data_IF_889980702211
#
_entry.id   IF_889980702211
#
_cell.length_a   1.000
_cell.length_b   1.000
_cell.length_c   1.000
_cell.angle_alpha   90.00
_cell.angle_beta   90.00
_cell.angle_gamma   90.00
#
_symmetry.space_group_name_H-M   'P 1'
#
loop_
_entity.id
_entity.type
_entity.pdbx_description
1 polymer ?
#
# COMPACT_ATOMS: atom_id res chain seq x y z
N UNK A 1 20.28 10.26 3.73
CA UNK A 1 21.73 10.26 5.50
C UNK A 1 20.09 11.11 6.30
N UNK A 2 20.26 10.14 7.31
CA UNK A 2 19.42 10.45 8.29
C UNK A 2 20.40 11.52 9.24
N UNK A 3 19.53 12.62 9.80
CA UNK A 3 20.07 13.48 10.77
C UNK A 3 19.55 13.03 12.21
N UNK A 4 20.28 13.31 12.94
CA UNK A 4 19.49 13.13 14.94
C UNK A 4 18.26 13.67 14.90
N UNK A 5 17.92 15.16 14.79
CA UNK A 5 16.34 15.62 14.01
C UNK A 5 15.50 14.79 13.65
N UNK A 6 15.60 14.16 12.79
CA UNK A 6 15.18 12.87 12.30
C UNK A 6 14.65 11.83 13.09
N UNK A 7 15.80 11.59 13.62
CA UNK A 7 15.75 10.01 14.29
C UNK A 7 14.88 11.11 15.50
N UNK A 8 15.24 12.23 16.67
CA UNK A 8 14.22 11.92 17.03
C UNK A 8 12.50 12.41 17.36
N UNK A 9 12.25 12.75 15.72
CA UNK A 9 10.75 12.66 15.10
C UNK A 9 10.44 11.68 14.85
N UNK A 10 11.29 10.56 14.06
CA UNK A 10 10.75 8.66 14.31
C UNK A 10 10.85 8.35 15.74
N UNK A 11 11.41 8.93 16.61
CA UNK A 11 11.28 7.83 17.89
C UNK A 11 10.09 8.39 18.57
N UNK A 12 9.83 9.79 18.58
CA UNK A 12 8.45 10.55 18.89
C UNK A 12 7.12 10.23 18.12
N UNK A 13 7.34 9.76 17.24
CA UNK A 13 6.22 8.66 16.39
C UNK A 13 6.09 7.65 16.66
N UNK A 14 6.80 7.20 16.94
CA UNK A 14 7.20 5.20 17.29
C UNK A 14 6.30 5.36 18.43
N UNK A 15 6.84 5.66 19.63
CA UNK A 15 6.47 6.25 20.73
C UNK A 15 5.07 6.25 21.12
N UNK A 16 4.83 7.32 20.49
CA UNK A 16 3.02 7.61 20.22
C UNK A 16 2.29 6.32 19.93
N UNK A 17 2.93 5.71 18.89
CA UNK A 17 1.88 4.51 18.57
C UNK A 17 2.30 3.36 19.53
N UNK A 18 3.42 3.03 19.87
CA UNK A 18 3.41 2.22 21.55
C UNK A 18 2.70 2.84 22.39
N UNK A 19 2.27 4.07 23.10
CA UNK A 19 1.75 4.21 23.94
C UNK A 19 -0.12 3.87 23.38
N UNK A 20 -0.42 4.36 21.88
CA UNK A 20 -1.80 3.66 21.92
C UNK A 20 -2.06 2.48 21.71
N UNK A 21 -1.25 1.87 21.50
CA UNK A 21 -0.95 0.29 22.00
C UNK A 21 -1.22 -0.19 23.09
N UNK A 22 -0.16 0.40 23.70
CA UNK A 22 0.00 -0.53 25.16
C UNK A 22 -1.05 0.05 25.76
N UNK A 23 -1.70 1.19 25.77
CA UNK A 23 -2.86 2.33 26.81
C UNK A 23 -2.04 2.99 27.94
N UNK A 24 -0.99 3.26 27.71
CA UNK A 24 -0.40 4.06 28.65
C UNK A 24 1.16 4.74 28.08
N UNK A 25 1.55 5.61 28.58
CA UNK A 25 2.32 6.45 28.07
C UNK A 25 3.82 6.09 27.82
N UNK A 26 4.42 6.04 26.76
CA UNK A 26 5.76 5.83 26.02
C UNK A 26 6.35 6.65 25.43
N UNK A 27 7.82 7.23 26.63
CA UNK A 27 8.52 7.86 26.39
C UNK A 27 9.86 7.54 25.61
N UNK A 28 9.76 8.20 23.91
CA UNK A 28 11.08 7.98 23.09
C UNK A 28 12.62 8.21 24.09
N UNK A 29 13.56 7.76 23.26
CA UNK A 29 15.07 7.72 23.77
C UNK A 29 15.91 7.31 22.51
N UNK A 30 16.34 8.36 22.52
CA UNK A 30 17.20 8.27 21.04
C UNK A 30 18.95 8.21 21.71
N UNK A 31 19.65 7.24 21.51
CA UNK A 31 21.43 7.26 21.77
C UNK A 31 22.04 7.19 20.48
N UNK A 32 22.65 8.03 19.71
CA UNK A 32 23.12 8.36 18.88
C UNK A 32 25.18 8.03 18.99
N UNK A 33 25.15 6.99 17.81
CA UNK A 33 26.74 6.49 17.97
C UNK A 33 26.99 6.38 16.31
N UNK A 34 28.26 5.98 15.60
CA UNK A 34 29.10 6.53 14.65
C UNK A 34 28.25 6.45 13.52
N UNK A 35 27.58 4.51 13.10
CA UNK A 35 26.88 4.32 12.24
C UNK A 35 25.39 4.17 12.37
N UNK A 36 24.72 4.67 13.37
CA UNK A 36 23.02 5.23 13.22
C UNK A 36 22.59 5.44 14.74
N UNK A 37 21.35 5.53 15.05
CA UNK A 37 20.24 5.85 16.00
C UNK A 37 20.26 4.34 16.60
N UNK A 38 19.90 4.07 18.06
CA UNK A 38 19.63 3.47 18.86
C UNK A 38 18.51 3.91 19.71
N UNK A 39 16.93 3.71 19.08
CA UNK A 39 15.63 3.88 19.37
C UNK A 39 15.17 2.92 20.54
N UNK A 40 14.93 3.23 21.60
CA UNK A 40 13.49 2.66 22.51
C UNK A 40 12.78 3.85 23.24
N UNK A 41 11.77 2.73 23.58
CA UNK A 41 10.48 3.56 24.37
C UNK A 41 10.63 2.98 25.64
N UNK A 42 11.05 3.81 26.43
CA UNK A 42 10.41 3.91 28.12
C UNK A 42 8.96 4.33 28.25
N UNK A 43 8.84 3.07 29.16
CA UNK A 43 7.14 2.94 29.99
C UNK A 43 7.62 3.22 31.69
N UNK A 44 6.62 3.64 32.35
CA UNK A 44 6.37 3.86 33.48
C UNK A 44 7.12 2.56 34.55
N UNK A 45 7.37 2.99 35.93
CA UNK A 45 8.16 1.67 36.48
C UNK A 45 7.09 0.33 36.60
N UNK A 46 5.65 1.08 37.14
CA UNK A 46 4.36 0.08 37.21
C UNK A 46 3.76 -0.57 36.11
N UNK A 47 4.51 -0.07 34.56
CA UNK A 47 3.72 -0.74 33.64
C UNK A 47 4.68 -2.15 33.39
N UNK A 48 3.59 -3.15 33.31
CA UNK A 48 4.33 -4.64 33.13
C UNK A 48 4.12 -4.44 31.69
N UNK A 49 5.26 -4.90 30.91
CA UNK A 49 5.43 -5.55 29.54
C UNK A 49 5.70 -6.87 29.54
N UNK A 50 5.17 -7.09 28.14
CA UNK A 50 5.58 -8.31 28.03
C UNK A 50 6.81 -8.82 27.64
N UNK A 51 7.55 -10.24 27.49
CA UNK A 51 8.96 -10.11 26.73
C UNK A 51 8.50 -10.20 25.47
N UNK A 52 9.39 -9.47 24.50
CA UNK A 52 9.49 -9.03 23.17
C UNK A 52 8.35 -7.53 22.90
N UNK A 53 8.03 -6.91 23.71
CA UNK A 53 7.42 -5.58 23.43
C UNK A 53 8.76 -4.51 24.04
N UNK A 54 8.41 -3.28 23.54
CA UNK A 54 9.58 -2.33 23.33
C UNK A 54 10.50 -2.63 23.04
N UNK A 55 11.06 -3.73 21.41
CA UNK A 55 12.23 -3.82 21.39
C UNK A 55 12.80 -2.55 21.25
N UNK A 56 14.24 -2.93 21.18
CA UNK A 56 15.37 -1.44 21.01
C UNK A 56 15.66 -1.53 19.04
N UNK A 57 15.36 -0.81 18.40
CA UNK A 57 15.51 -0.26 16.73
C UNK A 57 16.38 0.19 16.41
N UNK A 58 17.02 0.08 15.70
CA UNK A 58 18.70 0.75 14.92
C UNK A 58 18.35 1.26 13.67
N UNK A 59 18.43 2.45 13.20
CA UNK A 59 18.43 2.95 12.35
C UNK A 59 19.57 3.48 11.92
N UNK A 60 19.93 3.05 10.61
CA UNK A 60 21.12 3.09 9.91
C UNK A 60 21.76 4.64 9.71
N UNK A 61 22.67 5.43 10.04
CA UNK A 61 22.90 6.97 9.36
C UNK A 61 22.71 6.99 7.79
N UNK A 62 23.38 6.46 7.28
CA UNK A 62 23.56 6.16 6.12
C UNK A 62 22.14 5.76 5.09
N UNK A 63 22.08 4.50 5.28
CA UNK A 63 20.77 3.99 4.27
C UNK A 63 19.56 4.67 4.83
N UNK A 64 19.15 4.78 6.27
CA UNK A 64 17.95 5.30 6.27
C UNK A 64 17.67 3.55 6.73
N UNK A 65 18.42 2.51 6.80
CA UNK A 65 17.61 1.07 7.11
C UNK A 65 17.30 0.79 8.62
N UNK A 66 16.06 0.09 9.16
CA UNK A 66 15.83 0.28 9.96
C UNK A 66 15.95 -1.44 10.83
N UNK A 67 16.11 -1.69 11.97
CA UNK A 67 16.61 -2.93 12.00
C UNK A 67 16.28 -3.67 13.70
N UNK A 68 15.55 -4.27 14.00
CA UNK A 68 15.09 -4.80 15.58
C UNK A 68 15.76 -5.31 16.22
N UNK A 69 16.69 -5.40 17.28
CA UNK A 69 17.37 -6.23 18.42
C UNK A 69 16.72 -5.94 19.52
N UNK A 70 17.76 -7.07 20.49
CA UNK A 70 16.87 -7.47 21.70
C UNK A 70 17.11 -6.02 22.54
N UNK A 71 16.35 -5.83 23.61
CA UNK A 71 16.25 -5.23 24.58
C UNK A 71 17.38 -5.17 25.33
N UNK A 72 18.78 -4.31 25.12
CA UNK A 72 19.79 -4.96 25.74
C UNK A 72 20.21 -3.17 26.07
N UNK A 73 21.61 -3.20 27.05
CA UNK A 73 21.94 -2.00 26.69
C UNK A 73 22.63 -1.52 25.67
N UNK A 74 22.03 -0.05 25.34
CA UNK A 74 23.20 0.40 23.82
C UNK A 74 24.18 0.00 23.57
N UNK A 75 25.13 0.01 24.32
CA UNK A 75 26.50 -0.16 23.82
C UNK A 75 26.83 -2.07 23.42
N UNK A 76 25.59 -2.53 23.94
CA UNK A 76 25.70 -3.94 23.38
C UNK A 76 25.02 -3.80 22.29
N UNK A 77 24.19 -3.48 21.86
CA UNK A 77 23.27 -3.48 20.49
C UNK A 77 24.10 -2.88 19.54
N UNK A 78 25.04 -1.51 19.92
CA UNK A 78 26.36 -1.18 19.05
C UNK A 78 26.70 -2.11 18.79
N UNK A 79 27.78 -2.97 19.39
CA UNK A 79 28.25 -3.94 19.27
C UNK A 79 28.07 -4.72 18.49
N UNK A 80 26.68 -5.69 18.97
CA UNK A 80 25.90 -6.63 18.07
C UNK A 80 25.24 -6.08 16.92
N UNK A 81 25.09 -4.60 16.74
CA UNK A 81 25.17 -4.21 14.81
C UNK A 81 26.27 -3.98 14.11
N UNK A 82 27.36 -3.68 14.63
CA UNK A 82 28.54 -3.19 14.09
C UNK A 82 29.45 -4.19 13.58
N UNK A 83 28.72 -6.17 14.27
CA UNK A 83 29.25 -7.03 14.04
C UNK A 83 27.88 -7.95 12.68
N UNK A 84 26.96 -7.24 12.80
CA UNK A 84 26.45 -7.93 11.68
C UNK A 84 26.08 -7.23 10.32
N UNK A 85 26.61 -5.55 10.51
CA UNK A 85 26.38 -4.64 9.64
C UNK A 85 27.30 -5.23 8.07
N UNK A 86 26.56 -5.52 7.17
CA UNK A 86 27.82 -6.05 6.10
C UNK A 86 29.50 -4.69 5.34
N UNK A 87 30.35 -5.07 5.59
CA UNK A 87 31.53 -4.02 5.21
C UNK A 87 31.63 -3.82 4.47
N UNK A 88 30.67 -4.60 2.74
CA UNK A 88 30.54 -3.78 1.70
C UNK A 88 29.15 -2.94 1.59
N UNK A 89 29.41 -1.86 0.49
CA UNK A 89 28.28 -1.42 -0.02
C UNK A 89 27.41 -2.38 -0.74
N UNK A 90 25.94 -2.39 0.03
CA UNK A 90 25.14 -3.52 -0.19
C UNK A 90 24.39 -3.45 -1.63
N UNK A 91 24.04 -4.22 -2.06
CA UNK A 91 23.42 -4.53 -3.53
C UNK A 91 22.73 -2.98 -3.20
N UNK A 92 22.56 -2.69 -4.52
CA UNK A 92 21.36 -1.25 -5.05
C UNK A 92 20.04 -1.60 -4.39
N UNK A 93 19.05 -0.86 -3.76
CA UNK A 93 17.89 -0.87 -3.79
C UNK A 93 17.02 -0.35 -4.59
N UNK A 94 16.05 -0.87 -4.80
CA UNK A 94 15.08 -0.31 -5.67
C UNK A 94 14.53 0.76 -5.77
N UNK A 95 13.85 1.25 -4.01
CA UNK A 95 13.54 2.06 -3.06
C UNK A 95 14.30 2.54 -2.32
N UNK A 96 14.76 3.56 -2.24
CA UNK A 96 15.47 4.20 -1.11
C UNK A 96 15.03 3.80 0.00
N UNK A 97 15.71 3.69 1.13
CA UNK A 97 14.89 2.98 2.54
C UNK A 97 14.65 4.41 3.52
N UNK A 98 15.30 5.47 2.94
CA UNK A 98 15.64 6.51 4.08
C UNK A 98 14.43 7.41 3.80
N UNK A 99 14.22 7.55 2.45
CA UNK A 99 13.28 8.32 1.89
C UNK A 99 11.89 7.74 2.00
N UNK A 100 11.78 6.36 2.72
CA UNK A 100 10.38 5.68 2.81
C UNK A 100 10.05 6.10 4.57
N UNK A 101 11.07 5.62 5.16
CA UNK A 101 11.34 6.05 6.55
C UNK A 101 10.84 7.72 7.35
N UNK A 102 11.77 8.58 6.49
CA UNK A 102 11.18 9.82 6.68
C UNK A 102 9.60 10.00 6.66
N UNK A 103 8.95 9.35 5.72
CA UNK A 103 7.47 9.82 5.43
C UNK A 103 6.66 9.47 6.49
N UNK A 104 7.42 8.34 7.04
CA UNK A 104 6.37 7.92 8.39
C UNK A 104 6.53 8.87 9.38
N UNK A 105 7.01 10.07 9.40
CA UNK A 105 6.86 10.82 10.58
C UNK A 105 5.85 11.91 10.37
N UNK A 106 5.37 12.00 8.61
CA UNK A 106 4.09 12.69 8.95
C UNK A 106 2.84 11.99 8.59
N UNK A 107 3.26 10.70 7.99
CA UNK A 107 2.36 10.25 7.40
C UNK A 107 2.12 8.55 8.06
N UNK A 108 0.38 8.31 8.19
CA UNK A 108 0.77 6.45 8.29
C UNK A 108 1.68 5.90 7.16
N UNK A 109 2.10 4.72 7.57
CA UNK A 109 2.31 3.74 6.48
C UNK A 109 1.57 2.80 5.91
N UNK A 110 0.03 2.48 6.59
CA UNK A 110 -0.66 1.90 6.25
C UNK A 110 -2.10 3.32 5.50
N UNK A 111 -2.73 2.24 4.15
CA UNK A 111 -2.95 0.90 3.44
C UNK A 111 -1.38 0.64 3.05
N UNK A 112 -0.50 -0.58 3.13
CA UNK A 112 0.36 -0.80 1.99
C UNK A 112 0.48 -2.00 1.81
N UNK A 113 1.06 -2.93 0.74
CA UNK A 113 1.30 -4.09 0.79
C UNK A 113 2.58 -4.75 1.04
N UNK A 114 3.07 -5.61 1.79
CA UNK A 114 4.22 -6.29 2.22
C UNK A 114 4.49 -7.48 1.01
N UNK A 115 5.53 -7.53 0.29
CA UNK A 115 5.88 -8.54 -0.46
C UNK A 115 7.47 -9.33 0.47
N UNK A 116 6.87 -10.73 0.26
CA UNK A 116 8.04 -11.83 0.30
C UNK A 116 8.31 -12.69 -0.56
N UNK A 117 9.70 -12.28 -0.93
CA UNK A 117 10.08 -13.70 -1.96
C UNK A 117 11.42 -14.24 -0.99
N UNK A 118 11.40 -15.69 -1.18
CA UNK A 118 12.29 -16.79 -0.61
C UNK A 118 12.51 -17.25 -1.92
N UNK A 119 14.12 -17.13 -2.34
CA UNK A 119 15.10 -18.01 -3.28
C UNK A 119 16.20 -18.37 -2.64
N UNK A 120 16.30 -19.45 -2.54
CA UNK A 120 17.36 -20.46 -2.41
C UNK A 120 17.48 -20.48 -0.69
N UNK A 121 16.53 -20.26 0.03
CA UNK A 121 16.65 -20.61 1.36
C UNK A 121 16.45 -18.75 1.82
N UNK A 122 17.04 -17.76 1.11
CA UNK A 122 17.57 -16.44 1.85
C UNK A 122 15.85 -15.38 1.35
N UNK A 123 15.14 -15.30 2.42
CA UNK A 123 14.05 -14.06 2.30
C UNK A 123 14.70 -12.94 2.23
N UNK A 124 13.82 -11.98 0.99
CA UNK A 124 13.57 -11.05 0.88
C UNK A 124 12.37 -10.04 0.92
N UNK A 125 12.06 -9.18 1.23
CA UNK A 125 11.13 -8.22 1.61
C UNK A 125 10.93 -7.19 1.07
N UNK A 126 10.12 -6.64 0.66
CA UNK A 126 9.98 -5.20 0.35
C UNK A 126 8.14 -4.78 0.67
N UNK A 127 7.90 -3.13 0.39
CA UNK A 127 7.14 -2.72 1.33
C UNK A 127 6.68 -1.44 -0.57
N UNK A 128 5.27 -1.03 -0.65
CA UNK A 128 4.42 -0.27 -1.89
C UNK A 128 5.08 0.47 -1.64
N UNK A 129 5.85 1.47 -2.54
CA UNK A 129 6.80 2.65 -2.25
C UNK A 129 5.45 3.67 -2.34
N UNK A 130 5.53 4.73 -1.49
CA UNK A 130 4.76 5.40 -1.24
C UNK A 130 5.41 6.68 -1.67
N UNK A 131 4.63 8.22 -1.59
CA UNK A 131 5.61 9.51 -1.50
C UNK A 131 6.12 10.13 -2.77
N UNK A 132 6.85 10.69 -3.45
CA UNK A 132 7.32 11.33 -4.32
C UNK A 132 9.00 10.79 -4.52
N UNK A 133 8.82 9.69 -4.21
CA UNK A 133 10.41 8.69 -4.49
C UNK A 133 10.60 8.36 -5.82
N UNK A 134 12.16 8.15 -6.48
CA UNK A 134 12.37 7.67 -7.57
C UNK A 134 12.84 6.27 -7.13
N UNK A 135 11.98 5.18 -7.83
CA UNK A 135 12.29 3.93 -8.15
C UNK A 135 13.48 3.49 -9.05
N UNK A 136 14.61 3.13 -8.67
CA UNK A 136 15.34 2.56 -9.54
C UNK A 136 15.33 0.69 -9.58
N UNK A 137 14.59 0.90 -10.41
CA UNK A 137 14.04 -0.50 -10.54
C UNK A 137 15.25 -1.20 -11.75
N UNK A 138 15.76 -2.53 -11.08
CA UNK A 138 16.30 -3.31 -11.93
C UNK A 138 16.84 -3.50 -13.33
N UNK A 139 17.25 -3.38 -14.27
CA UNK A 139 17.45 -2.94 -15.99
C UNK A 139 16.34 -4.20 -16.52
N UNK A 140 16.35 -5.30 -15.98
CA UNK A 140 15.17 -6.41 -16.87
C UNK A 140 13.65 -5.47 -15.78
N UNK A 141 13.49 -5.65 -15.11
CA UNK A 141 12.14 -5.25 -14.29
C UNK A 141 11.92 -3.76 -15.23
N UNK A 142 12.93 -2.78 -14.90
CA UNK A 142 12.56 -1.82 -16.20
C UNK A 142 12.14 -1.99 -17.73
N UNK A 143 12.80 -2.90 -18.24
CA UNK A 143 12.60 -3.09 -19.41
C UNK A 143 10.80 -3.53 -19.60
N UNK A 144 10.83 -4.73 -18.57
CA UNK A 144 9.27 -5.34 -18.27
C UNK A 144 8.47 -4.22 -18.55
N UNK A 145 8.30 -2.79 -17.68
CA UNK A 145 7.65 -2.00 -17.66
C UNK A 145 7.65 -1.13 -18.71
N UNK A 146 8.96 -1.36 -19.13
CA UNK A 146 9.21 -0.36 -20.40
C UNK A 146 8.15 -0.38 -21.80
N UNK A 147 7.99 -2.17 -21.67
CA UNK A 147 7.39 -2.81 -22.97
C UNK A 147 5.81 -2.79 -22.50
N UNK A 148 5.74 -2.46 -21.07
CA UNK A 148 3.90 -2.57 -21.63
C UNK A 148 3.33 -1.33 -21.95
N UNK A 149 2.07 -1.87 -22.94
CA UNK A 149 1.00 -1.30 -23.53
C UNK A 149 0.30 -0.10 -22.39
N UNK A 150 -0.36 0.98 -22.72
CA UNK A 150 -1.30 1.59 -21.62
C UNK A 150 -2.15 0.79 -21.52
N UNK A 151 -2.92 1.09 -19.90
CA UNK A 151 -3.62 0.16 -19.60
C UNK A 151 -3.44 -1.27 -18.97
N UNK A 152 -1.74 -1.47 -19.29
CA UNK A 152 -2.09 -2.92 -18.77
C UNK A 152 -0.83 -3.08 -17.61
N UNK A 153 -0.72 -1.82 -16.72
CA UNK A 153 -0.53 -1.78 -15.17
C UNK A 153 -1.39 -1.36 -14.59
N UNK A 154 -1.89 -1.57 -13.66
CA UNK A 154 -2.87 -0.80 -12.71
C UNK A 154 -2.29 0.42 -12.33
N UNK A 155 -2.92 1.05 -11.47
CA UNK A 155 -2.31 2.52 -11.07
C UNK A 155 -1.69 2.45 -10.22
N UNK A 156 -0.34 3.24 -10.43
CA UNK A 156 0.86 2.88 -9.44
C UNK A 156 1.57 1.42 -9.45
N UNK A 157 1.29 0.80 -10.48
CA UNK A 157 1.71 -0.68 -10.44
C UNK A 157 3.58 -0.76 -10.54
N UNK A 158 4.10 0.32 -10.73
CA UNK A 158 5.36 0.58 -11.16
C UNK A 158 5.89 0.73 -9.17
N UNK A 159 5.47 0.82 -8.62
CA UNK A 159 5.42 1.22 -7.25
C UNK A 159 5.17 0.07 -5.81
N UNK A 160 4.77 -0.93 -6.52
CA UNK A 160 3.97 -2.34 -6.10
C UNK A 160 5.30 -3.21 -5.24
N UNK A 161 4.73 -3.68 -4.05
CA UNK A 161 6.15 -4.55 -3.01
C UNK A 161 6.12 -5.40 -3.84
N UNK A 162 5.43 -6.12 -4.65
CA UNK A 162 6.02 -7.28 -5.96
C UNK A 162 6.60 -7.17 -7.06
N UNK A 163 6.73 -5.75 -7.99
CA UNK A 163 7.79 -5.53 -8.25
C UNK A 163 9.08 -5.11 -8.13
N UNK A 164 9.38 -4.46 -6.60
CA UNK A 164 10.38 -3.91 -5.97
C UNK A 164 11.16 -5.25 -5.30
N UNK A 165 10.54 -5.74 -4.78
CA UNK A 165 10.57 -7.32 -4.11
C UNK A 165 11.51 -7.98 -5.15
N UNK A 166 11.04 -8.03 -6.21
CA UNK A 166 11.59 -8.84 -7.39
C UNK A 166 12.88 -8.84 -8.23
N UNK A 167 12.67 -6.54 -7.80
CA UNK A 167 13.60 -5.65 -8.35
C UNK A 167 14.85 -5.83 -7.36
N UNK A 168 15.06 -6.09 -5.92
CA UNK A 168 15.82 -5.84 -5.05
C UNK A 168 16.44 -7.58 -5.16
N UNK A 169 16.14 -8.71 -5.56
CA UNK A 169 16.30 -9.89 -5.54
C UNK A 169 17.05 -9.68 -6.80
N UNK A 170 16.51 -9.35 -8.39
CA UNK A 170 17.78 -9.29 -9.25
C UNK A 170 18.90 -7.85 -8.71
N UNK A 171 18.70 -7.06 -8.62
CA UNK A 171 19.92 -6.19 -7.83
C UNK A 171 20.76 -6.88 -7.31
N UNK A 172 20.19 -7.86 -6.01
CA UNK A 172 20.96 -8.39 -5.39
C UNK A 172 22.24 -9.89 -6.03
N UNK A 173 21.62 -10.52 -6.49
CA UNK A 173 21.98 -11.59 -7.37
C UNK A 173 23.52 -10.89 -8.64
N UNK A 174 22.71 -9.69 -9.71
CA UNK A 174 24.15 -8.96 -10.07
C UNK A 174 25.16 -8.20 -9.42
N UNK A 175 24.84 -7.55 -8.39
CA UNK A 175 25.76 -7.39 -7.35
C UNK A 175 27.11 -8.39 -7.14
N UNK A 176 26.84 -9.69 -6.48
CA UNK A 176 27.56 -10.40 -6.43
C UNK A 176 28.30 -10.88 -7.22
N UNK A 177 27.32 -10.95 -8.68
CA UNK A 177 27.88 -11.70 -9.92
C UNK A 177 29.23 -10.47 -10.30
N UNK A 178 28.77 -9.21 -10.43
CA UNK A 178 29.62 -8.31 -10.28
C UNK A 178 31.19 -7.98 -9.49
N UNK A 179 30.85 -8.83 -8.47
CA UNK A 179 32.05 -8.65 -7.36
C UNK A 179 32.90 -10.06 -7.87
N UNK A 180 32.46 -11.23 -8.93
CA UNK A 180 32.94 -12.64 -9.15
C UNK A 180 33.63 -12.14 -10.45
N UNK A 181 33.03 -10.62 -11.23
CA UNK A 181 33.69 -10.62 -12.39
C UNK A 181 32.91 -11.15 -13.61
N UNK A 182 31.28 -11.26 -13.29
CA UNK A 182 30.55 -12.33 -13.70
C UNK A 182 29.38 -11.16 -14.75
N UNK A 183 29.51 -11.42 -15.61
CA UNK A 183 28.51 -10.49 -16.51
C UNK A 183 26.97 -9.98 -16.17
N UNK A 184 26.45 -9.36 -15.39
CA UNK A 184 25.04 -9.08 -15.82
C UNK A 184 24.12 -9.96 -15.74
N UNK A 185 22.65 -10.19 -15.41
CA UNK A 185 21.72 -11.40 -15.72
C UNK A 185 21.20 -11.23 -16.94
N UNK A 186 20.72 -12.21 -17.64
CA UNK A 186 19.81 -12.00 -18.67
C UNK A 186 18.60 -12.70 -18.21
N UNK A 187 18.15 -12.16 -19.28
CA UNK A 187 15.89 -12.55 -18.84
C UNK A 187 16.11 -14.40 -18.58
N UNK A 188 16.63 -14.57 -19.14
CA UNK A 188 16.73 -16.46 -18.86
C UNK A 188 17.26 -16.52 -17.71
N UNK A 189 18.69 -15.90 -16.95
CA UNK A 189 18.96 -16.20 -16.38
C UNK A 189 17.67 -15.82 -14.84
N UNK A 190 17.65 -14.78 -15.01
CA UNK A 190 16.64 -14.39 -13.97
C UNK A 190 15.24 -15.72 -13.68
N UNK A 191 14.70 -16.05 -14.81
CA UNK A 191 13.90 -16.17 -14.95
C UNK A 191 13.81 -18.13 -14.41
N UNK A 192 15.73 -18.43 -14.20
CA UNK A 192 15.94 -19.64 -13.91
C UNK A 192 15.99 -19.80 -12.24
N UNK A 193 16.36 -18.64 -11.80
CA UNK A 193 16.79 -18.04 -10.30
C UNK A 193 15.50 -18.02 -9.56
N UNK A 194 14.51 -17.39 -9.97
CA UNK A 194 13.11 -16.82 -9.50
C UNK A 194 12.38 -18.41 -10.36
N UNK A 195 12.15 -19.36 -10.56
CA UNK A 195 11.44 -20.45 -10.87
C UNK A 195 11.02 -21.15 -10.13
N UNK A 196 11.87 -21.36 -8.59
CA UNK A 196 12.19 -22.04 -7.49
C UNK A 196 11.17 -21.18 -6.22
N UNK A 197 11.37 -19.95 -6.35
CA UNK A 197 11.55 -18.64 -5.54
C UNK A 197 9.64 -19.22 -4.97
N UNK A 198 9.40 -18.80 -3.30
CA UNK A 198 8.39 -18.86 -2.97
C UNK A 198 8.09 -17.40 -2.47
N UNK A 199 6.91 -17.07 -3.12
CA UNK A 199 6.27 -15.85 -2.90
C UNK A 199 5.02 -15.74 -2.20
N UNK A 200 5.38 -14.49 -1.04
CA UNK A 200 3.78 -14.38 -0.43
C UNK A 200 3.24 -12.61 -0.34
N UNK A 201 2.27 -12.44 -0.24
CA UNK A 201 2.22 -10.69 -0.40
C UNK A 201 1.50 -11.02 0.98
N UNK A 202 1.39 -9.39 1.46
CA UNK A 202 0.65 -9.15 2.74
C UNK A 202 0.01 -7.55 3.03
N UNK A 203 -1.11 -7.54 3.20
CA UNK A 203 -2.07 -6.17 3.30
C UNK A 203 -1.55 -5.81 4.75
N UNK A 204 -1.08 -4.68 4.72
CA UNK A 204 -0.72 -3.84 6.16
C UNK A 204 -1.88 -2.67 6.03
N UNK A 205 -2.56 -2.88 7.44
CA UNK A 205 -3.97 -2.31 7.56
C UNK A 205 -3.93 -1.53 8.89
N UNK A 206 -4.75 -1.17 9.61
CA UNK A 206 -4.87 -0.92 10.40
C UNK A 206 -5.26 -2.00 11.51
N UNK A 207 -4.44 -1.85 12.99
CA UNK A 207 -4.32 -3.22 13.99
C UNK A 207 -6.09 -3.67 14.43
N UNK A 208 -6.53 -4.80 13.57
CA UNK A 208 -7.73 -5.14 13.61
C UNK A 208 -9.07 -5.06 12.54
N UNK A 209 -7.81 -4.68 12.00
CA UNK A 209 -8.84 -5.05 10.32
C UNK A 209 -8.92 -6.16 9.88
N UNK A 210 -10.08 -7.26 9.73
CA UNK A 210 -9.92 -8.40 9.87
C UNK A 210 -9.36 -8.48 7.72
N UNK A 211 -9.00 -7.78 7.19
CA UNK A 211 -8.60 -7.62 5.93
C UNK A 211 -6.73 -7.69 5.81
N UNK A 212 -6.32 -7.20 6.96
CA UNK A 212 -5.10 -7.20 7.04
C UNK A 212 -4.43 -8.71 7.23
N UNK A 213 -3.00 -8.85 6.83
CA UNK A 213 -2.32 -10.06 6.93
C UNK A 213 -2.30 -10.78 5.48
N UNK A 214 -2.00 -12.10 5.11
CA UNK A 214 -1.66 -12.52 3.76
C UNK A 214 -2.44 -12.17 3.27
N UNK A 215 -2.31 -11.80 1.82
CA UNK A 215 -3.53 -11.37 0.43
C UNK A 215 -3.92 -13.25 0.09
N UNK A 216 -4.66 -13.38 -0.51
CA UNK A 216 -5.02 -14.19 -1.28
C UNK A 216 -4.22 -14.29 -2.43
N UNK A 217 -3.55 -13.19 -3.42
CA UNK A 217 -3.11 -12.79 -4.55
C UNK A 217 -2.96 -11.35 -4.65
N UNK A 218 -1.53 -11.30 -5.71
CA UNK A 218 -1.48 -10.35 -6.20
C UNK A 218 -2.20 -8.50 -6.66
N UNK A 219 -2.12 -7.75 -6.83
CA UNK A 219 -3.11 -7.20 -8.16
C UNK A 219 -2.81 -7.76 -9.46
N UNK A 220 -3.73 -7.21 -10.30
CA UNK A 220 -3.70 -7.89 -11.41
C UNK A 220 -2.50 -7.73 -12.72
N UNK A 221 -1.71 -6.32 -12.31
CA UNK A 221 -0.84 -6.32 -13.20
C UNK A 221 0.38 -6.99 -12.51
N UNK A 222 0.73 -7.19 -10.87
CA UNK A 222 1.65 -7.68 -10.33
C UNK A 222 1.66 -9.28 -10.90
N UNK A 223 0.18 -9.58 -10.70
CA UNK A 223 -0.05 -11.04 -11.17
C UNK A 223 0.93 -11.74 -12.90
N UNK A 224 0.75 -10.77 -13.35
CA UNK A 224 1.06 -11.00 -15.20
C UNK A 224 2.95 -10.77 -15.22
N UNK A 225 3.42 -9.72 -14.34
CA UNK A 225 4.51 -9.50 -14.04
C UNK A 225 5.43 -11.12 -13.24
N UNK A 226 4.79 -11.46 -11.98
CA UNK A 226 5.29 -12.47 -11.59
C UNK A 226 5.07 -13.65 -12.48
N UNK A 227 4.05 -14.27 -13.31
CA UNK A 227 4.03 -15.30 -14.09
C UNK A 227 5.43 -14.83 -14.98
N UNK A 228 5.60 -13.57 -15.74
CA UNK A 228 6.60 -13.28 -16.78
C UNK A 228 7.88 -14.06 -16.06
N UNK A 229 8.35 -13.53 -15.03
CA UNK A 229 9.62 -13.81 -14.25
C UNK A 229 9.55 -15.01 -13.44
N UNK A 230 8.61 -15.96 -13.99
CA UNK A 230 8.53 -17.12 -13.54
C UNK A 230 8.23 -17.43 -11.69
N UNK A 231 8.11 -16.54 -10.93
CA UNK A 231 7.99 -16.48 -9.72
C UNK A 231 6.26 -16.95 -9.48
N UNK A 232 5.16 -16.95 -10.23
CA UNK A 232 3.97 -17.76 -10.51
C UNK A 232 3.83 -18.63 -11.40
N UNK A 233 3.11 -19.59 -11.80
CA UNK A 233 2.68 -20.48 -12.84
C UNK A 233 1.99 -19.59 -13.60
N UNK A 234 2.09 -20.34 -14.68
CA UNK A 234 1.12 -19.72 -15.82
C UNK A 234 -0.13 -20.01 -15.71
N UNK A 235 -0.50 -20.66 -15.16
CA UNK A 235 -2.17 -20.86 -14.80
C UNK A 235 -2.86 -19.34 -14.28
N UNK A 236 -2.21 -18.62 -13.65
CA UNK A 236 -2.37 -17.48 -12.57
C UNK A 236 -2.74 -16.79 -14.17
N UNK A 237 -2.70 -16.72 -14.72
CA UNK A 237 -3.23 -15.15 -15.83
C UNK A 237 -4.65 -15.50 -16.28
N UNK A 238 -5.16 -16.62 -15.15
CA UNK A 238 -6.22 -17.00 -15.59
C UNK A 238 -7.29 -15.76 -14.65
N UNK A 239 -6.70 -15.76 -13.46
CA UNK A 239 -7.38 -14.03 -12.97
C UNK A 239 -6.99 -13.42 -13.43
N UNK A 240 -5.88 -12.91 -14.36
CA UNK A 240 -5.64 -11.49 -15.36
C UNK A 240 -6.35 -11.32 -16.42
N UNK A 241 -7.59 -12.19 -17.16
CA UNK A 241 -8.39 -12.76 -17.78
C UNK A 241 -9.43 -11.59 -18.69
N UNK A 242 -9.39 -11.26 -19.48
CA UNK A 242 -10.35 -9.29 -19.46
C UNK A 242 -11.36 -10.07 -19.61
N UNK A 243 -12.40 -9.38 -18.51
CA UNK A 243 -14.08 -9.65 -18.60
C UNK A 243 -14.66 -8.25 -18.83
N UNK A 244 -15.96 -8.26 -19.57
CA UNK A 244 -16.79 -7.18 -19.94
C UNK A 244 -18.15 -8.09 -19.85
N UNK A 245 -19.03 -7.32 -19.34
CA UNK A 245 -20.06 -7.65 -19.31
C UNK A 245 -20.76 -7.44 -20.81
N UNK A 246 -22.04 -8.37 -21.13
CA UNK A 246 -23.42 -8.67 -21.80
C UNK A 246 -23.75 -6.90 -21.76
N UNK A 247 -24.13 -6.39 -23.30
CA UNK A 247 -25.12 -5.31 -23.20
C UNK A 247 -26.25 -5.31 -22.84
N UNK A 248 -26.94 -4.77 -21.77
CA UNK A 248 -27.96 -4.24 -21.10
C UNK A 248 -28.62 -3.34 -20.84
N UNK A 249 -29.85 -3.03 -20.85
CA UNK A 249 -30.34 -1.56 -20.56
C UNK A 249 -29.93 -0.82 -20.48
N UNK A 250 -29.30 0.84 -19.87
CA UNK A 250 -28.99 1.65 -19.30
C UNK A 250 -29.87 2.37 -18.25
N UNK A 251 -30.59 2.27 -17.25
CA UNK A 251 -31.72 2.66 -16.46
C UNK A 251 -31.18 4.56 -16.24
N UNK A 252 -30.68 5.24 -16.88
CA UNK A 252 -30.37 6.66 -16.47
C UNK A 252 -29.73 6.50 -17.69
N UNK A 253 -30.29 7.11 -19.22
CA UNK A 253 -29.44 7.28 -20.71
C UNK A 253 -28.78 8.60 -20.42
N UNK A 254 -27.80 8.64 -20.80
CA UNK A 254 -27.22 9.67 -21.30
C UNK A 254 -26.01 10.35 -19.91
N UNK A 255 -26.42 9.78 -18.78
CA UNK A 255 -25.35 10.10 -17.42
C UNK A 255 -24.09 9.50 -18.08
N UNK A 256 -23.92 8.23 -18.27
CA UNK A 256 -22.28 7.92 -18.37
C UNK A 256 -22.57 7.40 -19.68
N UNK A 257 -20.74 7.22 -19.94
CA UNK A 257 -20.16 6.22 -21.12
C UNK A 257 -21.11 4.59 -21.41
N UNK A 258 -21.23 4.46 -22.53
CA UNK A 258 -21.73 3.19 -22.60
C UNK A 258 -21.11 1.95 -22.21
N UNK A 259 -19.51 1.75 -22.21
CA UNK A 259 -19.07 1.28 -21.64
C UNK A 259 -19.19 1.17 -19.98
N UNK A 260 -19.31 2.20 -19.38
CA UNK A 260 -19.46 2.36 -17.65
C UNK A 260 -20.58 2.11 -17.36
N UNK A 261 -21.82 2.41 -17.98
CA UNK A 261 -22.99 2.46 -18.00
C UNK A 261 -23.50 0.71 -17.79
N UNK A 262 -22.86 0.14 -18.76
CA UNK A 262 -22.66 -1.30 -19.09
C UNK A 262 -22.24 -2.05 -17.91
N UNK A 263 -20.60 -1.58 -17.25
CA UNK A 263 -20.47 -2.42 -16.49
C UNK A 263 -21.14 -1.90 -15.15
N UNK A 264 -21.39 -0.93 -14.84
CA UNK A 264 -22.52 -0.40 -13.57
C UNK A 264 -23.93 -1.30 -13.16
N UNK A 265 -24.27 -1.44 -14.60
CA UNK A 265 -25.64 -2.35 -14.73
C UNK A 265 -25.23 -3.69 -14.50
N UNK A 266 -24.15 -4.49 -15.02
CA UNK A 266 -23.69 -5.75 -14.39
C UNK A 266 -22.98 -5.63 -13.23
N UNK A 267 -23.09 -4.80 -12.60
CA UNK A 267 -22.48 -4.97 -10.62
C UNK A 267 -23.36 -4.37 -10.12
N UNK A 268 -24.86 -4.25 -10.60
CA UNK A 268 -26.14 -4.41 -9.92
C UNK A 268 -26.71 -3.29 -9.93
N UNK A 269 -26.29 -2.21 -10.58
CA UNK A 269 -26.50 -0.72 -10.58
C UNK A 269 -27.95 -0.77 -11.00
N UNK A 270 -28.99 -0.21 -10.30
CA UNK A 270 -30.62 0.06 -10.86
C UNK A 270 -31.04 0.84 -9.49
N UNK A 271 -31.20 2.11 -10.49
CA UNK A 271 -31.98 2.89 -9.04
C UNK A 271 -33.21 2.84 -8.50
N UNK A 272 -33.01 2.86 -7.04
CA UNK A 272 -34.50 2.26 -6.87
C UNK A 272 -34.80 3.62 -5.59
N UNK A 273 -36.03 3.55 -5.24
CA UNK A 273 -36.53 4.53 -3.62
C UNK A 273 -36.48 4.31 -2.47
N UNK A 274 -35.58 3.03 -2.19
CA UNK A 274 -34.84 2.48 -1.04
C UNK A 274 -33.54 2.58 -0.56
N UNK A 275 -33.09 3.29 -1.50
CA UNK A 275 -31.20 3.15 -1.39
C UNK A 275 -30.89 4.27 -0.90
N UNK A 276 -31.57 5.23 0.06
CA UNK A 276 -31.18 6.20 0.78
C UNK A 276 -31.42 5.28 2.12
N UNK A 277 -32.12 4.72 2.46
CA UNK A 277 -32.19 3.34 3.23
C UNK A 277 -31.27 2.73 3.66
N UNK A 278 -30.90 2.02 2.40
CA UNK A 278 -29.77 1.10 2.38
C UNK A 278 -28.19 2.27 2.91
N UNK A 279 -27.86 3.23 2.04
CA UNK A 279 -26.99 4.22 2.40
C UNK A 279 -26.77 4.59 4.13
N UNK A 280 -28.30 4.91 4.80
CA UNK A 280 -28.35 5.45 5.97
C UNK A 280 -27.58 4.41 7.05
N UNK A 281 -28.13 2.87 6.70
CA UNK A 281 -27.54 1.86 7.34
C UNK A 281 -25.99 1.51 7.38
N UNK A 282 -26.03 1.49 5.89
CA UNK A 282 -24.15 1.29 5.70
C UNK A 282 -23.51 2.57 6.43
N UNK A 283 -24.20 3.60 6.22
CA UNK A 283 -23.29 4.82 7.22
C UNK A 283 -23.23 4.28 8.81
N UNK A 284 -24.24 4.22 9.14
CA UNK A 284 -24.84 3.63 10.85
C UNK A 284 -23.62 2.93 11.13
N UNK A 285 -23.34 2.04 9.82
CA UNK A 285 -22.77 0.73 10.62
C UNK A 285 -21.11 0.96 10.71
N UNK A 286 -21.28 1.83 9.75
CA UNK A 286 -19.38 2.08 8.87
C UNK A 286 -18.75 2.69 10.77
N UNK A 287 -19.94 4.01 10.94
CA UNK A 287 -19.42 5.06 12.00
C UNK A 287 -19.17 4.03 13.43
N UNK A 288 -19.81 3.35 13.71
CA UNK A 288 -19.40 2.49 14.88
C UNK A 288 -18.72 1.57 14.83
N UNK A 289 -17.85 1.40 13.51
CA UNK A 289 -16.77 1.26 13.95
C UNK A 289 -15.15 2.10 13.97
N UNK A 290 -14.63 1.70 15.28
CA UNK A 290 -13.49 2.92 15.69
C UNK A 290 -12.71 2.17 15.32
N UNK A 291 -11.48 3.69 14.60
CA UNK A 291 -10.22 3.23 15.35
C UNK A 291 -9.42 3.38 16.81
N UNK A 292 -8.24 3.34 16.53
CA UNK A 292 -7.25 3.35 18.03
C UNK A 292 -7.88 4.59 18.46
N UNK A 293 -7.46 5.75 17.41
CA UNK A 293 -7.72 7.36 17.92
C UNK A 293 -9.27 8.14 17.00
N UNK A 294 -9.24 7.07 16.00
CA UNK A 294 -10.11 8.03 15.49
C UNK A 294 -11.60 7.22 15.03
N UNK A 295 -12.42 7.83 14.14
CA UNK A 295 -13.78 7.57 14.18
C UNK A 295 -14.47 8.11 12.24
N UNK A 296 -15.01 7.87 11.87
CA UNK A 296 -15.78 7.81 10.62
C UNK A 296 -16.51 9.20 10.48
N UNK A 297 -16.72 10.40 10.07
CA UNK A 297 -17.19 11.58 10.24
C UNK A 297 -18.56 11.04 9.30
N UNK A 298 -19.74 11.72 9.97
CA UNK A 298 -20.87 11.46 9.00
C UNK A 298 -21.09 13.13 8.39
N UNK A 299 -21.25 13.04 7.33
CA UNK A 299 -21.60 14.29 6.17
C UNK A 299 -22.44 14.21 5.04
N UNK A 300 -23.21 14.82 4.61
CA UNK A 300 -24.22 15.04 3.26
C UNK A 300 -23.40 14.45 2.43
N UNK A 301 -22.65 14.33 2.04
CA UNK A 301 -21.66 14.07 0.84
C UNK A 301 -21.82 12.37 0.47
N UNK A 302 -21.32 12.27 2.20
CA UNK A 302 -21.52 10.04 2.35
C UNK A 302 -23.18 9.99 2.13
N UNK A 303 -23.73 10.21 2.32
CA UNK A 303 -25.63 10.32 2.33
C UNK A 303 -25.52 9.95 0.57
N UNK A 304 -25.60 11.32 -0.29
CA UNK A 304 -25.42 11.32 -1.90
C UNK A 304 -24.90 10.45 -2.31
N UNK A 305 -23.87 9.78 -1.97
CA UNK A 305 -22.75 9.27 -2.91
C UNK A 305 -23.09 7.63 -3.05
N UNK A 306 -23.75 7.14 -1.64
CA UNK A 306 -23.84 6.06 -1.06
C UNK A 306 -25.37 5.18 -1.45
N UNK A 307 -26.16 6.56 -1.75
CA UNK A 307 -27.87 6.54 -2.36
C UNK A 307 -27.45 6.75 -3.72
N UNK A 308 -26.17 7.20 -4.41
CA UNK A 308 -26.00 6.86 -6.11
C UNK A 308 -25.86 5.53 -6.35
N UNK A 309 -25.16 4.82 -5.40
CA UNK A 309 -24.45 3.43 -5.80
C UNK A 309 -24.62 2.95 -4.85
N UNK A 310 -25.55 1.97 -4.14
CA UNK A 310 -26.03 1.67 -3.11
C UNK A 310 -25.24 0.07 -3.55
N UNK A 311 -24.07 -0.45 -2.40
CA UNK A 311 -23.54 -1.97 -2.59
C UNK A 311 -23.03 -2.66 -4.25
N UNK A 312 -22.47 -1.25 -4.70
CA UNK A 312 -21.70 -2.44 -5.83
C UNK A 312 -21.21 -2.80 -6.30
N UNK A 313 -21.01 -4.35 -6.63
CA UNK A 313 -19.97 -5.38 -6.76
C UNK A 313 -19.55 -5.66 -8.11
N UNK A 314 -18.36 -4.97 -8.65
CA UNK A 314 -17.58 -4.81 -10.13
C UNK A 314 -16.80 -6.04 -10.60
N UNK A 315 -17.41 -6.05 -11.68
CA UNK A 315 -16.74 -7.31 -12.49
C UNK A 315 -15.79 -7.41 -13.58
N UNK A 316 -15.87 -6.11 -14.18
CA UNK A 316 -15.24 -5.84 -14.88
C UNK A 316 -13.93 -5.64 -14.51
N UNK A 317 -12.78 -6.09 -15.54
CA UNK A 317 -11.91 -6.42 -15.52
C UNK A 317 -11.20 -6.56 -17.02
N UNK A 318 -9.57 -5.96 -17.03
CA UNK A 318 -8.87 -5.60 -18.40
C UNK A 318 -8.09 -4.38 -18.37
N UNK A 319 -7.37 -4.13 -20.25
CA UNK A 319 -6.72 -3.05 -20.02
C UNK A 319 -8.06 -1.89 -20.33
N UNK A 320 -7.48 -0.86 -20.10
CA UNK A 320 -8.38 0.30 -19.55
C UNK A 320 -7.57 1.62 -20.45
N UNK A 321 -7.79 2.80 -20.57
CA UNK A 321 -7.18 3.87 -21.59
C UNK A 321 -6.03 3.54 -21.01
N UNK A 322 -5.03 4.10 -19.63
CA UNK A 322 -4.33 4.36 -19.25
C UNK A 322 -3.65 3.28 -18.58
N UNK A 323 -4.84 3.15 -17.55
CA UNK A 323 -4.11 1.73 -16.46
C UNK A 323 -5.34 0.90 -16.71
N UNK A 324 -4.99 -0.62 -15.96
CA UNK A 324 -5.60 -1.38 -15.45
C UNK A 324 -6.85 -1.02 -15.26
N UNK A 325 -7.82 -1.74 -15.49
CA UNK A 325 -9.71 -1.70 -14.53
C UNK A 325 -9.65 -2.82 -13.72
N UNK A 326 -9.51 -2.70 -12.26
CA UNK A 326 -9.48 -3.93 -11.56
C UNK A 326 -10.70 -3.83 -11.13
N UNK A 327 -11.21 -4.94 -10.63
CA UNK A 327 -12.35 -5.00 -10.13
C UNK A 327 -12.25 -4.11 -8.75
N UNK A 328 -14.02 -3.55 -8.34
CA UNK A 328 -14.04 -2.93 -7.20
C UNK A 328 -15.55 -3.03 -6.90
N UNK A 329 -15.64 -2.61 -5.25
CA UNK A 329 -16.93 -2.75 -4.89
C UNK A 329 -16.86 -1.48 -4.17
N UNK A 330 -18.09 -1.03 -4.26
CA UNK A 330 -18.80 -0.11 -3.53
C UNK A 330 -19.85 -0.18 -2.22
N UNK A 331 -18.94 -1.00 -1.30
CA UNK A 331 -19.76 -1.20 0.42
C UNK A 331 -18.33 -0.97 1.03
N UNK A 332 -19.07 -0.18 1.75
CA UNK A 332 -18.28 0.86 2.85
C UNK A 332 -17.94 -0.09 3.98
N UNK A 333 -18.70 -1.06 4.58
CA UNK A 333 -18.53 -1.95 5.44
C UNK A 333 -17.34 -2.66 5.18
N UNK A 334 -16.88 -3.01 4.43
CA UNK A 334 -15.58 -3.54 3.85
C UNK A 334 -14.60 -3.52 4.58
N UNK A 335 -14.20 -1.88 4.61
CA UNK A 335 -13.31 -0.71 4.92
C UNK A 335 -13.74 -0.15 6.21
N UNK A 336 -14.51 -0.93 6.83
CA UNK A 336 -14.75 0.22 8.40
C UNK A 336 -14.03 0.23 8.90
N UNK A 337 -12.49 -0.42 9.29
CA UNK A 337 -11.67 -0.75 9.94
C UNK A 337 -10.18 0.39 9.50
N UNK A 338 -10.88 1.44 9.06
CA UNK A 338 -10.06 2.26 8.15
C UNK A 338 -9.78 3.77 8.76
N UNK A 339 -10.24 4.12 9.87
CA UNK A 339 -10.87 5.22 10.59
C UNK A 339 -9.53 6.40 10.90
N UNK A 340 -8.78 5.69 11.33
CA UNK A 340 -6.86 6.23 11.38
C UNK A 340 -6.27 7.05 10.62
N UNK A 341 -6.10 5.99 9.48
CA UNK A 341 -5.67 5.77 8.06
C UNK A 341 -6.27 7.21 7.60
N UNK A 342 -7.75 6.87 7.09
CA UNK A 342 -8.49 8.29 6.53
C UNK A 342 -8.50 9.58 7.32
N UNK A 343 -8.13 9.36 9.06
CA UNK A 343 -7.80 10.57 9.42
C UNK A 343 -6.77 11.16 9.25
N UNK A 344 -5.75 10.08 8.82
CA UNK A 344 -4.06 11.20 8.51
C UNK A 344 -4.63 11.91 7.42
N UNK A 345 -4.74 10.59 6.39
CA UNK A 345 -5.05 11.38 5.02
C UNK A 345 -6.05 12.38 5.02
N UNK A 346 -7.13 12.74 5.62
CA UNK A 346 -7.52 14.14 5.75
C UNK A 346 -7.25 14.75 6.47
N UNK A 347 -6.48 14.67 7.53
CA UNK A 347 -5.38 15.75 8.01
C UNK A 347 -4.70 16.97 6.62
N UNK A 348 -4.22 15.92 5.78
CA UNK A 348 -3.40 16.57 4.72
C UNK A 348 -4.19 17.28 3.87
N UNK A 349 -5.30 16.60 3.33
CA UNK A 349 -6.11 17.33 2.46
C UNK A 349 -7.16 18.51 3.61
N UNK A 350 -6.79 18.50 4.86
CA UNK A 350 -7.73 19.55 5.41
C UNK A 350 -9.23 19.64 5.10
N UNK A 351 -9.89 18.17 4.87
CA UNK A 351 -10.95 17.98 4.76
C UNK A 351 -11.55 16.51 5.76
N UNK A 352 -12.87 16.14 5.90
CA UNK A 352 -13.49 15.20 6.31
C UNK A 352 -13.32 14.30 5.25
N UNK A 353 -12.83 12.72 5.71
CA UNK A 353 -13.10 11.60 4.72
C UNK A 353 -13.61 10.50 5.12
N UNK A 354 -14.84 9.96 4.94
CA UNK A 354 -15.44 8.35 4.82
C UNK A 354 -14.99 7.56 3.67
N UNK A 355 -14.91 6.42 4.01
CA UNK A 355 -15.00 5.11 3.02
C UNK A 355 -16.06 4.27 2.54
N UNK A 356 -15.73 4.62 1.16
CA UNK A 356 -17.40 3.84 0.02
C UNK A 356 -17.30 2.89 -0.66
N UNK A 357 -15.75 2.39 0.11
CA UNK A 357 -15.24 0.75 -1.06
C UNK A 357 -14.28 0.66 -1.28
N UNK A 358 -14.11 -0.30 -2.07
CA UNK A 358 -12.42 -0.94 -1.94
C UNK A 358 -12.17 -1.60 -3.86
N UNK A 359 -11.12 -1.41 -4.13
CA UNK A 359 -10.33 -2.26 -5.08
C UNK A 359 -9.65 -3.44 -4.57
N UNK A 360 -10.45 -4.52 -5.20
CA UNK A 360 -9.85 -5.60 -4.41
C UNK A 360 -9.02 -5.64 -3.11
N UNK A 361 -10.03 -5.37 -1.91
CA UNK A 361 -9.31 -5.28 -0.60
C UNK A 361 -7.74 -4.87 -0.47
N UNK A 362 -7.25 -3.98 -1.77
CA UNK A 362 -5.45 -3.56 -1.87
C UNK A 362 -6.26 -2.02 -1.75
N UNK A 363 -6.88 -1.39 -2.49
CA UNK A 363 -7.22 0.02 -2.47
C UNK A 363 -8.46 0.29 -1.68
N UNK A 364 -8.45 1.21 -1.15
CA UNK A 364 -9.63 2.05 0.06
C UNK A 364 -10.00 3.07 -0.98
N UNK A 365 -10.93 3.13 -1.17
CA UNK A 365 -12.06 3.82 -1.79
C UNK A 365 -12.46 4.94 -0.45
N UNK A 366 -12.65 6.22 -0.97
CA UNK A 366 -13.11 7.82 0.05
C UNK A 366 -13.80 8.46 -0.24
N UNK A 367 -14.44 9.23 -0.12
CA UNK A 367 -15.43 10.27 -0.40
C UNK A 367 -14.68 11.32 0.47
N UNK A 368 -15.33 12.64 0.16
CA UNK A 368 -14.73 13.93 1.43
C UNK A 368 -16.02 14.44 1.40
N UNK A 369 -16.06 15.16 2.48
CA UNK A 369 -17.61 16.13 2.79
C UNK A 369 -17.77 17.17 1.51
N UNK A 370 -17.23 17.57 0.34
CA UNK A 370 -17.43 18.28 -0.78
C UNK A 370 -17.61 17.19 -2.19
N UNK A 371 -17.91 15.89 -2.42
CA UNK A 371 -18.25 15.16 -2.58
C UNK A 371 -16.94 13.94 -3.31
N UNK A 372 -15.67 14.56 -3.92
CA UNK A 372 -14.82 14.16 -4.25
C UNK A 372 -13.95 12.82 -3.37
N UNK A 373 -13.89 12.06 -4.52
CA UNK A 373 -13.65 10.72 -4.63
C UNK A 373 -12.02 10.57 -4.24
N UNK A 374 -11.25 9.81 -3.32
CA UNK A 374 -9.95 9.56 -3.41
C UNK A 374 -9.72 7.70 -3.52
N UNK A 375 -8.46 7.11 -4.06
CA UNK A 375 -8.37 5.91 -3.77
C UNK A 375 -7.13 5.99 -2.68
N UNK A 376 -6.75 5.00 -2.05
CA UNK A 376 -5.83 4.93 -1.20
C UNK A 376 -4.91 3.45 -1.14
N UNK A 377 -3.77 3.43 -1.70
CA UNK A 377 -3.24 1.68 -1.89
C UNK A 377 -1.72 1.88 -1.81
N UNK A 378 -0.91 0.79 -1.81
CA UNK A 378 0.26 0.60 -1.47
C UNK A 378 1.69 1.48 -2.47
N UNK A 379 0.22 1.93 -3.55
CA UNK A 379 1.79 2.81 -4.63
C UNK A 379 1.31 4.45 -4.31
N UNK A 380 0.29 4.91 -3.39
CA UNK A 380 0.04 5.99 -2.80
C UNK A 380 -1.72 6.71 -2.45
N UNK A 381 -1.68 7.67 -2.32
CA UNK A 381 -3.04 8.11 -3.10
C UNK A 381 -3.37 9.15 -4.08
N UNK A 382 -4.45 8.75 -4.36
CA UNK A 382 -4.79 9.23 -5.77
C UNK A 382 -6.43 9.84 -6.09
N UNK A 383 -6.56 11.17 -6.83
CA UNK A 383 -7.76 11.82 -6.98
C UNK A 383 -8.18 10.93 -8.21
N UNK A 384 -9.91 10.37 -7.99
CA UNK A 384 -10.44 9.91 -8.87
C UNK A 384 -11.40 10.63 -9.66
N UNK A 385 -11.62 12.08 -8.92
CA UNK A 385 -12.72 12.60 -9.53
C UNK A 385 -13.84 13.69 -8.50
N UNK A 386 -14.27 14.38 -9.30
CA UNK A 386 -14.75 15.74 -8.37
C UNK A 386 -15.86 15.15 -7.33
N UNK A 387 -16.46 14.21 -7.91
CA UNK A 387 -17.80 13.52 -7.73
C UNK A 387 -17.83 11.80 -7.88
N UNK A 388 -18.74 10.87 -7.72
CA UNK A 388 -18.66 9.82 -7.95
C UNK A 388 -18.95 9.24 -9.56
N UNK A 389 -19.34 9.96 -9.97
CA UNK A 389 -19.97 9.62 -11.55
C UNK A 389 -18.61 10.02 -12.25
N UNK A 390 -18.11 11.02 -11.89
CA UNK A 390 -16.41 11.17 -12.43
C UNK A 390 -15.28 9.77 -11.94
N UNK A 391 -15.73 9.70 -10.57
CA UNK A 391 -14.89 8.41 -10.24
C UNK A 391 -14.99 7.15 -10.85
N UNK A 392 -16.22 6.64 -10.92
CA UNK A 392 -16.81 5.77 -11.82
C UNK A 392 -15.84 5.42 -13.14
N UNK A 393 -16.43 6.62 -13.62
CA UNK A 393 -16.10 7.19 -14.91
C UNK A 393 -14.27 6.57 -15.01
N UNK A 394 -13.52 7.46 -14.00
CA UNK A 394 -12.19 7.44 -14.53
C UNK A 394 -11.47 5.71 -13.66
N UNK A 395 -11.99 4.99 -13.14
CA UNK A 395 -12.42 3.89 -12.82
C UNK A 395 -12.51 2.61 -13.63
N UNK A 396 -13.36 2.83 -14.68
CA UNK A 396 -14.11 1.79 -15.39
C UNK A 396 -13.73 2.22 -16.84
N UNK A 397 -13.40 3.04 -17.52
CA UNK A 397 -12.49 3.62 -18.36
C UNK A 397 -10.86 3.09 -18.20
N UNK A 398 -10.01 3.18 -16.97
CA UNK A 398 -9.06 2.94 -16.55
C UNK A 398 -8.33 4.03 -17.14
N UNK A 399 -8.30 4.58 -16.87
CA UNK A 399 -7.82 6.39 -16.64
C UNK A 399 -7.08 6.66 -15.76
N UNK A 400 -5.64 6.87 -15.76
CA UNK A 400 -4.74 7.51 -15.19
C UNK A 400 -5.24 8.55 -14.20
N UNK A 401 -5.42 8.48 -12.89
CA UNK A 401 -5.69 9.84 -11.75
C UNK A 401 -4.70 10.45 -11.20
N UNK A 402 -4.82 11.93 -11.07
CA UNK A 402 -3.59 12.15 -10.54
C UNK A 402 -3.18 11.55 -9.20
N UNK A 403 -1.50 11.86 -8.78
CA UNK A 403 -1.23 11.51 -7.32
C UNK A 403 -1.48 12.39 -6.80
N UNK A 404 -1.56 12.02 -5.69
CA UNK A 404 -1.47 12.89 -4.41
C UNK A 404 -0.39 13.25 -3.99
N UNK A 405 0.23 14.56 -3.78
CA UNK A 405 1.63 14.33 -3.30
C UNK A 405 1.30 14.63 -1.52
N UNK A 406 2.33 14.32 -1.02
CA UNK A 406 2.44 14.32 0.67
C UNK A 406 1.66 15.97 1.23
N UNK A 407 2.04 16.73 0.37
CA UNK A 407 1.19 17.91 1.01
C UNK A 407 0.27 18.28 0.72
N UNK A 408 -0.34 17.17 0.02
CA UNK A 408 -2.33 16.88 -0.12
C UNK A 408 -2.44 17.58 -2.01
N UNK A 409 -1.47 17.99 -2.30
CA UNK A 409 -2.11 18.44 -4.13
C UNK A 409 -2.22 17.64 -4.73
N UNK A 410 -2.10 17.77 -6.29
CA UNK A 410 -2.42 17.05 -7.06
C UNK A 410 -2.46 17.64 -8.41
#
# INVERSE_FOLDING_TARGET
MIDRQQAEQLAAVWARRESQRLGHECRPRVDEFDLGYAITSTVPVEARTAPGDLPTTVVDKLTGEVTTWPRVPVDVVEQMYRRSRPDDPGAPRTVDPASQLLREIRRLPAPTAAAHLTVEGRLFRAQGAKGDVVLNHHPLVRSYLDEQPPGHLVRGGDRHAELIVVSDVLHEYDHRRAAEGIAPLGVADAKDILQTARFEVFRVREPGDPNGGLADRPCDSCVDMLVEFNVLPWSDRAFTMPWRPDPQPDPAPGRFHPDVAQALVAAGWRPHFGDEIVALSAIRDVSAVRGETSAHPDFPAVLSTLTAFPGLVGARRGPGEQVWISRFDIRPRQVAHTADTLADFAAVLGVRLFPIGTERQESIFAVDERGRVFALDQAGEWFLGEDIDAALTTLLLGRAPARISDDGTW
#
